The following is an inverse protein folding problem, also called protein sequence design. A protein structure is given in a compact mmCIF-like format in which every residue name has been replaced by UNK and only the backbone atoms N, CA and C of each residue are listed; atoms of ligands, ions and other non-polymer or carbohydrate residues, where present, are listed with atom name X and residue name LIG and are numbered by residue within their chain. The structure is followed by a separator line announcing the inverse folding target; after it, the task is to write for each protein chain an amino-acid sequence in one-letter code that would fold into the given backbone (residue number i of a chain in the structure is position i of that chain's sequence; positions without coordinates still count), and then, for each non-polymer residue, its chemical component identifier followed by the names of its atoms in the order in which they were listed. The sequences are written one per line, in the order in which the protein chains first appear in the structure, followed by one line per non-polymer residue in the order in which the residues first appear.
data_IF_805722204754
#
_entry.id   IF_805722204754
#
_cell.length_a   1.000
_cell.length_b   1.000
_cell.length_c   1.000
_cell.angle_alpha   90.00
_cell.angle_beta   90.00
_cell.angle_gamma   90.00
#
_symmetry.space_group_name_H-M   'P 1'
#
loop_
_entity.id
_entity.type
_entity.pdbx_description
1 polymer ?
#
# COMPACT_ATOMS: atom_id res chain seq x y z
N UNK A 1 0.30 -18.16 2.04
CA UNK A 1 0.93 -17.34 2.60
C UNK A 1 1.01 -16.92 4.40
N UNK A 2 2.83 -16.45 4.88
CA UNK A 2 2.52 -16.01 6.29
C UNK A 2 1.83 -14.87 6.42
N UNK A 3 0.99 -15.33 7.42
CA UNK A 3 -0.04 -14.63 7.68
C UNK A 3 0.84 -13.65 8.61
N UNK A 4 1.26 -11.93 8.91
CA UNK A 4 2.01 -10.79 9.41
C UNK A 4 3.58 -10.49 8.79
N UNK A 5 4.00 -11.91 7.85
CA UNK A 5 5.05 -11.18 6.88
C UNK A 5 4.60 -11.67 5.39
N UNK A 6 4.02 -10.71 4.81
CA UNK A 6 4.42 -10.92 3.60
C UNK A 6 6.02 -10.64 2.64
N UNK A 7 6.53 -11.91 2.02
CA UNK A 7 7.31 -11.91 2.14
C UNK A 7 7.74 -11.42 -0.46
N UNK A 8 6.24 -11.17 -0.10
CA UNK A 8 5.91 -10.46 -1.63
C UNK A 8 6.41 -8.75 -1.43
N UNK A 9 7.24 -8.25 -2.78
CA UNK A 9 7.57 -6.93 -2.88
C UNK A 9 6.35 -6.42 -3.57
N UNK A 10 5.19 -7.10 -3.98
CA UNK A 10 4.41 -6.40 -4.54
C UNK A 10 3.65 -5.25 -4.13
N UNK A 11 2.86 -4.35 -4.54
CA UNK A 11 1.96 -3.59 -4.19
C UNK A 11 0.50 -4.36 -3.39
N UNK A 12 0.99 -4.54 -2.44
CA UNK A 12 -0.12 -5.42 -1.00
C UNK A 12 -1.42 -4.90 -1.53
N UNK A 13 -2.00 -4.68 -2.50
CA UNK A 13 -3.57 -4.96 -2.52
C UNK A 13 -4.20 -6.35 -2.37
N UNK A 14 -5.61 -5.63 -1.76
CA UNK A 14 -6.30 -7.45 -1.53
C UNK A 14 -6.72 -7.56 -2.86
N UNK A 15 -6.78 -6.60 -3.72
CA UNK A 15 -7.25 -6.71 -5.22
C UNK A 15 -6.21 -7.51 -6.19
N UNK A 16 -6.84 -8.34 -6.31
CA UNK A 16 -6.35 -9.17 -7.55
C UNK A 16 -6.48 -8.58 -9.09
N UNK A 17 -5.79 -7.94 -9.24
CA UNK A 17 -5.57 -7.02 -10.51
C UNK A 17 -5.39 -8.30 -12.12
N UNK A 18 -6.11 -7.94 -13.29
CA UNK A 18 -5.81 -8.59 -14.27
C UNK A 18 -4.52 -8.21 -14.70
N UNK A 19 -3.56 -8.96 -15.65
CA UNK A 19 -1.96 -8.59 -15.84
C UNK A 19 -1.14 -9.24 -17.15
N UNK A 20 -0.48 -8.64 -17.60
CA UNK A 20 0.22 -9.55 -18.21
C UNK A 20 1.71 -9.04 -18.06
N UNK A 21 2.57 -10.24 -17.33
CA UNK A 21 3.66 -10.04 -17.01
C UNK A 21 4.31 -10.69 -17.35
N UNK A 22 6.19 -10.20 -17.58
CA UNK A 22 7.68 -10.79 -18.08
C UNK A 22 8.53 -10.43 -16.78
N UNK A 23 8.99 -11.94 -16.39
CA UNK A 23 10.28 -11.00 -15.49
C UNK A 23 11.57 -12.04 -16.27
N UNK A 24 12.13 -11.24 -16.26
CA UNK A 24 13.63 -12.18 -16.06
C UNK A 24 14.74 -12.44 -14.68
N UNK A 25 15.43 -13.33 -14.85
CA UNK A 25 15.65 -14.28 -13.61
C UNK A 25 17.15 -14.39 -14.00
N UNK A 26 18.19 -13.99 -12.94
CA UNK A 26 19.74 -14.23 -12.88
C UNK A 26 19.66 -14.86 -11.19
N UNK A 27 20.47 -15.88 -10.73
CA UNK A 27 20.96 -16.09 -9.66
C UNK A 27 20.74 -15.21 -8.69
N UNK A 28 21.12 -13.93 -8.77
CA UNK A 28 21.24 -13.03 -7.54
C UNK A 28 20.25 -11.66 -8.22
N UNK A 29 19.60 -11.69 -8.80
CA UNK A 29 18.53 -10.41 -8.83
C UNK A 29 18.02 -11.27 -10.25
N UNK A 30 16.19 -10.01 -10.20
CA UNK A 30 15.18 -10.39 -10.74
C UNK A 30 14.82 -8.62 -11.32
N UNK A 31 14.39 -8.95 -12.32
CA UNK A 31 13.42 -7.94 -13.16
C UNK A 31 12.53 -8.12 -13.92
N UNK A 32 11.13 -7.80 -13.50
CA UNK A 32 9.99 -7.93 -13.16
C UNK A 32 9.33 -6.50 -14.13
N UNK A 33 8.13 -6.28 -15.38
CA UNK A 33 7.42 -5.62 -15.76
C UNK A 33 6.33 -6.43 -16.37
N UNK A 34 5.50 -5.56 -16.10
CA UNK A 34 4.49 -5.62 -15.70
C UNK A 34 2.93 -4.85 -16.26
N UNK A 35 1.72 -4.65 -16.96
CA UNK A 35 0.83 -3.97 -17.42
C UNK A 35 -0.28 -4.69 -16.49
N UNK A 36 -1.15 -3.88 -15.55
CA UNK A 36 -1.94 -3.90 -14.82
C UNK A 36 -3.15 -3.51 -15.26
N UNK A 37 -4.49 -3.86 -14.89
CA UNK A 37 -5.90 -3.74 -14.66
C UNK A 37 -5.88 -2.23 -13.67
N UNK A 38 -5.29 -1.11 -13.77
CA UNK A 38 -5.65 0.08 -12.92
C UNK A 38 -7.00 0.35 -12.09
N UNK A 39 -7.94 -0.36 -13.29
CA UNK A 39 -9.23 0.37 -12.63
C UNK A 39 -9.64 -0.30 -11.04
N UNK A 40 -9.33 -1.50 -10.96
CA UNK A 40 -9.40 -1.86 -9.44
C UNK A 40 -8.60 -1.11 -8.00
N UNK A 41 -7.98 -0.06 -8.73
CA UNK A 41 -7.55 1.12 -7.50
C UNK A 41 -8.31 2.12 -7.61
N UNK A 42 -9.49 2.43 -8.19
CA UNK A 42 -10.07 3.89 -8.47
C UNK A 42 -11.25 3.87 -7.11
N UNK A 43 -11.20 4.56 -6.50
CA UNK A 43 -12.02 5.06 -5.21
C UNK A 43 -13.68 5.45 -6.28
N UNK A 44 -14.30 4.62 -6.40
CA UNK A 44 -15.55 4.86 -7.07
C UNK A 44 -16.81 5.86 -6.47
N UNK A 45 -16.49 6.02 -4.50
CA UNK A 45 -16.96 6.81 -4.11
C UNK A 45 -16.61 8.50 -3.62
N UNK A 46 -15.77 8.61 -4.47
CA UNK A 46 -15.30 9.68 -4.28
C UNK A 46 -16.24 11.47 -4.44
N UNK A 47 -16.63 12.11 -3.81
CA UNK A 47 -17.31 13.47 -4.26
C UNK A 47 -16.59 14.11 -4.90
N UNK A 48 -15.12 13.62 -5.00
CA UNK A 48 -14.41 14.74 -5.93
C UNK A 48 -13.75 14.14 -7.22
N UNK A 49 -13.91 12.88 -7.59
CA UNK A 49 -13.17 12.33 -8.87
C UNK A 49 -13.71 11.44 -9.56
N UNK A 50 -14.31 11.40 -10.59
CA UNK A 50 -15.34 10.23 -11.76
C UNK A 50 -14.04 9.81 -12.67
N UNK A 51 -14.23 8.62 -12.93
CA UNK A 51 -13.09 7.82 -13.55
C UNK A 51 -13.75 7.43 -15.06
N UNK A 52 -13.80 7.67 -16.30
CA UNK A 52 -14.64 7.09 -17.17
C UNK A 52 -14.61 5.80 -18.03
N UNK A 53 -13.28 4.91 -17.38
CA UNK A 53 -12.85 3.72 -18.39
C UNK A 53 -12.77 2.94 -17.06
N UNK A 54 -13.72 1.81 -17.69
CA UNK A 54 -13.41 0.67 -16.51
C UNK A 54 -12.00 -0.34 -16.42
N UNK A 55 -11.24 -0.29 -17.46
CA UNK A 55 -10.28 -0.45 -17.62
C UNK A 55 -8.98 0.23 -18.47
N UNK A 56 -8.10 0.52 -17.60
CA UNK A 56 -6.64 1.16 -17.42
C UNK A 56 -5.19 0.52 -17.28
N UNK A 57 -4.53 0.61 -18.52
CA UNK A 57 -3.05 -0.33 -18.26
C UNK A 57 -2.05 0.98 -17.45
N UNK A 58 -1.73 0.20 -16.22
CA UNK A 58 -1.42 0.54 -15.33
C UNK A 58 0.62 0.31 -15.54
N UNK A 59 1.30 0.73 -15.69
CA UNK A 59 2.69 -0.21 -15.99
C UNK A 59 3.22 -0.03 -14.83
N UNK A 60 3.80 -1.10 -14.71
CA UNK A 60 5.12 -1.56 -12.79
C UNK A 60 5.87 -1.84 -13.19
N UNK A 61 7.05 -1.65 -12.68
CA UNK A 61 8.41 -2.71 -13.08
C UNK A 61 9.23 -2.38 -11.64
N UNK A 62 9.53 -3.69 -11.49
CA UNK A 62 9.91 -4.55 -9.86
C UNK A 62 11.68 -4.54 -10.42
N UNK A 63 12.59 -3.91 -9.39
CA UNK A 63 13.41 -4.76 -9.15
C UNK A 63 13.94 -5.45 -8.34
N UNK A 64 14.52 -7.03 -8.13
CA UNK A 64 14.97 -7.26 -6.62
C UNK A 64 16.52 -7.71 -6.88
N UNK A 65 17.32 -7.85 -5.84
CA UNK A 65 18.63 -7.92 -6.02
C UNK A 65 18.92 -8.99 -4.25
N UNK A 66 19.77 -10.02 -4.28
CA UNK A 66 20.07 -10.66 -3.01
C UNK A 66 21.49 -10.40 -2.80
N UNK A 67 21.60 -9.91 -1.97
CA UNK A 67 23.21 -10.61 -1.56
C UNK A 67 23.52 -10.73 -0.07
N UNK A 68 24.61 -11.90 -0.46
CA UNK A 68 24.90 -11.55 1.35
C UNK A 68 23.84 -11.92 2.43
N UNK A 69 22.60 -12.51 2.25
CA UNK A 69 21.64 -12.94 3.22
C UNK A 69 20.74 -11.82 3.45
N UNK A 70 20.80 -10.39 2.51
CA UNK A 70 19.90 -9.64 2.13
C UNK A 70 19.62 -9.38 1.07
N UNK A 71 18.27 -8.94 1.29
CA UNK A 71 17.17 -8.89 -0.36
C UNK A 71 16.71 -7.66 -0.54
N UNK A 72 17.23 -6.85 -1.27
CA UNK A 72 16.74 -5.60 -1.96
C UNK A 72 15.81 -5.80 -2.77
N UNK A 73 14.72 -4.71 -2.76
CA UNK A 73 14.03 -4.49 -3.68
C UNK A 73 13.28 -3.09 -4.32
N UNK A 74 13.12 -2.82 -5.52
CA UNK A 74 12.72 -1.43 -6.14
C UNK A 74 11.56 -1.80 -6.80
N UNK A 75 10.52 -0.86 -7.01
CA UNK A 75 9.08 -0.66 -7.70
C UNK A 75 8.83 0.87 -7.89
N UNK A 76 8.86 0.56 -9.35
CA UNK A 76 7.66 2.13 -9.80
C UNK A 76 6.67 1.35 -10.79
N UNK A 77 5.90 2.56 -10.23
CA UNK A 77 4.36 2.18 -11.14
C UNK A 77 3.84 3.45 -11.76
N UNK A 78 3.47 3.40 -13.13
CA UNK A 78 2.80 4.87 -13.76
C UNK A 78 1.46 4.29 -13.87
N UNK A 79 0.31 5.08 -13.19
CA UNK A 79 -0.70 5.18 -13.28
C UNK A 79 -1.80 5.80 -14.26
N UNK A 80 -2.43 5.58 -15.33
CA UNK A 80 -2.98 6.72 -16.14
C UNK A 80 -4.47 7.34 -15.57
N UNK A 81 -4.61 8.89 -15.29
CA UNK A 81 -5.64 9.43 -14.92
C UNK A 81 -6.40 9.78 -16.30
N UNK A 82 -7.87 9.16 -15.98
CA UNK A 82 -8.96 9.32 -16.93
C UNK A 82 -10.15 9.79 -16.16
N UNK A 83 -10.78 11.43 -16.36
CA UNK A 83 -11.50 11.98 -15.68
C UNK A 83 -12.74 11.94 -16.31
N UNK A 84 -13.79 12.18 -15.71
CA UNK A 84 -15.00 12.78 -17.08
C UNK A 84 -15.76 13.10 -15.93
N UNK A 85 -15.66 14.23 -15.11
CA UNK A 85 -15.99 14.25 -13.77
C UNK A 85 -16.84 15.69 -14.17
N UNK A 86 -16.28 16.37 -14.72
CA UNK A 86 -16.77 17.81 -15.55
C UNK A 86 -17.12 17.55 -16.79
N UNK A 87 -17.54 16.66 -17.34
CA UNK A 87 -18.12 16.49 -18.73
C UNK A 87 -19.66 16.55 -18.40
N UNK A 88 -20.50 16.47 -17.57
CA UNK A 88 -22.02 17.26 -17.23
C UNK A 88 -21.88 18.48 -17.05
N UNK A 89 -20.91 19.10 -17.56
CA UNK A 89 -20.65 20.74 -17.32
C UNK A 89 -20.53 21.30 -18.49
N UNK A 90 -19.84 20.75 -19.21
CA UNK A 90 -19.57 20.92 -21.14
C UNK A 90 -17.76 20.99 -20.69
N UNK A 91 -17.30 20.78 -19.78
CA UNK A 91 -15.83 20.99 -19.25
C UNK A 91 -15.36 19.91 -19.60
N UNK A 92 -13.60 20.15 -20.08
CA UNK A 92 -12.61 18.61 -20.47
C UNK A 92 -11.86 18.85 -19.53
N UNK A 93 -11.82 18.18 -18.79
CA UNK A 93 -10.40 17.28 -18.28
C UNK A 93 -9.51 16.77 -18.69
N UNK A 94 -8.20 17.84 -18.58
CA UNK A 94 -7.18 17.16 -18.95
C UNK A 94 -6.60 15.76 -18.54
N UNK A 95 -5.60 14.52 -19.17
CA UNK A 95 -5.29 13.39 -19.05
C UNK A 95 -4.10 14.05 -17.94
N UNK A 96 -3.81 13.15 -16.89
CA UNK A 96 -2.76 13.06 -16.13
C UNK A 96 -2.60 11.88 -15.88
N UNK A 97 -1.05 11.75 -15.43
CA UNK A 97 -0.46 10.55 -15.38
C UNK A 97 0.10 10.32 -13.22
N UNK A 98 -0.30 9.75 -12.61
CA UNK A 98 0.31 9.40 -11.55
C UNK A 98 1.57 8.34 -11.81
N UNK A 99 2.20 9.01 -10.45
CA UNK A 99 3.97 7.83 -10.33
C UNK A 99 3.86 7.34 -8.66
N UNK A 100 4.09 6.40 -8.62
CA UNK A 100 4.56 5.10 -7.43
C UNK A 100 5.68 5.05 -7.57
N UNK A 101 6.41 5.36 -6.23
CA UNK A 101 7.95 4.67 -6.27
C UNK A 101 7.78 4.16 -4.59
N UNK A 102 8.80 2.58 -5.08
CA UNK A 102 9.16 2.08 -3.35
C UNK A 102 10.17 1.43 -3.82
N UNK A 103 11.00 1.56 -2.37
CA UNK A 103 12.29 0.90 -2.12
C UNK A 103 11.66 -0.04 -0.88
N UNK A 104 12.51 -1.30 -0.41
CA UNK A 104 12.79 -1.63 0.83
C UNK A 104 13.99 -2.76 0.56
N UNK A 105 14.14 -3.33 2.18
CA UNK A 105 15.13 -4.09 2.20
C UNK A 105 14.49 -5.16 3.16
N UNK A 106 15.28 -6.54 3.10
CA UNK A 106 14.84 -7.70 4.07
C UNK A 106 16.25 -8.44 4.18
N UNK A 107 16.29 -8.31 5.50
CA UNK A 107 17.98 -9.03 6.39
C UNK A 107 17.07 -9.98 7.18
N UNK A 108 18.18 -11.53 6.91
CA UNK A 108 18.05 -12.59 7.53
C UNK A 108 19.39 -12.64 8.16
N UNK A 109 19.31 -13.17 9.69
CA UNK A 109 19.79 -13.55 10.27
C UNK A 109 19.66 -14.51 11.02
N UNK A 110 21.01 -16.16 11.56
CA UNK A 110 20.80 -17.00 12.23
C UNK A 110 20.88 -15.85 13.41
N UNK A 111 19.95 -16.22 14.67
CA UNK A 111 20.11 -16.07 16.10
C UNK A 111 21.03 -16.91 17.10
N UNK A 112 22.12 -16.51 17.75
CA UNK A 112 22.71 -17.54 18.58
C UNK A 112 22.24 -18.06 19.77
N UNK A 113 21.16 -18.56 19.20
CA UNK A 113 20.44 -19.49 20.33
C UNK A 113 21.12 -20.82 20.27
N UNK A 114 21.43 -21.98 21.44
CA UNK A 114 22.16 -23.19 22.09
C UNK A 114 22.72 -23.80 20.97
N UNK A 115 24.35 -23.53 20.38
CA UNK A 115 25.12 -24.26 19.51
C UNK A 115 25.11 -26.03 19.20
N UNK A 116 24.05 -26.67 20.08
CA UNK A 116 24.03 -27.85 20.23
C UNK A 116 23.27 -28.69 19.29
N UNK A 117 22.46 -28.33 18.91
CA UNK A 117 21.60 -29.17 17.67
C UNK A 117 21.39 -28.47 16.72
N UNK A 118 21.90 -29.27 15.31
CA UNK A 118 22.35 -28.45 13.98
C UNK A 118 21.03 -28.55 13.57
N UNK A 119 19.50 -28.80 14.19
CA UNK A 119 18.33 -28.48 14.02
C UNK A 119 17.63 -27.36 14.21
N UNK A 120 18.19 -26.23 14.73
CA UNK A 120 17.56 -25.30 15.60
C UNK A 120 17.42 -24.00 14.61
N UNK A 121 16.26 -24.27 13.65
CA UNK A 121 15.91 -23.29 12.77
C UNK A 121 15.99 -21.84 13.57
N UNK A 122 16.24 -21.28 14.20
CA UNK A 122 16.71 -20.40 15.04
C UNK A 122 16.79 -19.10 14.22
N UNK A 123 15.82 -18.58 13.17
CA UNK A 123 16.44 -17.50 12.24
C UNK A 123 15.12 -16.16 12.84
N UNK A 124 16.00 -14.68 12.21
CA UNK A 124 15.53 -13.72 12.93
C UNK A 124 15.79 -12.71 11.34
N UNK A 125 14.02 -12.06 11.02
CA UNK A 125 13.98 -11.43 9.84
C UNK A 125 13.71 -10.04 10.12
N UNK A 126 14.20 -8.76 9.28
CA UNK A 126 14.06 -7.80 9.29
C UNK A 126 13.38 -7.17 7.94
N UNK A 127 12.62 -6.63 7.86
CA UNK A 127 11.71 -6.39 6.71
C UNK A 127 12.21 -4.55 6.87
N UNK A 128 11.83 -3.77 5.82
CA UNK A 128 11.88 -2.17 5.96
C UNK A 128 11.78 -1.89 4.46
N UNK A 129 10.69 -1.27 4.76
CA UNK A 129 9.99 -0.58 3.23
C UNK A 129 9.26 0.81 3.13
N UNK A 130 9.41 1.69 2.32
CA UNK A 130 9.20 2.84 2.30
C UNK A 130 8.58 2.88 0.55
N UNK A 131 7.80 3.65 0.81
CA UNK A 131 6.58 4.11 -1.30
C UNK A 131 6.16 5.48 -0.70
N UNK A 132 6.14 6.37 -1.68
CA UNK A 132 6.19 7.45 -2.48
C UNK A 132 4.76 7.14 -3.74
N UNK A 133 4.06 8.52 -3.46
CA UNK A 133 3.20 8.66 -4.50
C UNK A 133 2.52 10.11 -4.60
N UNK A 134 2.22 10.35 -6.17
CA UNK A 134 1.47 10.92 -6.38
C UNK A 134 0.33 11.30 -7.59
N UNK A 135 -0.77 11.12 -7.71
CA UNK A 135 -1.48 10.72 -8.84
C UNK A 135 -1.86 8.95 -8.47
N UNK A 136 -1.21 8.33 -7.55
CA UNK A 136 -0.81 6.95 -7.65
C UNK A 136 -1.45 6.55 -6.43
N UNK A 137 -2.15 6.82 -5.64
CA UNK A 137 -2.09 6.17 -3.84
C UNK A 137 -2.20 5.19 -4.07
N UNK A 138 -3.28 4.13 -4.61
CA UNK A 138 -3.39 2.69 -4.57
C UNK A 138 -2.40 1.87 -4.80
N UNK A 139 -1.00 2.42 -5.04
CA UNK A 139 0.17 2.01 -4.94
C UNK A 139 1.36 1.42 -3.67
N UNK A 140 0.52 2.57 -3.10
CA UNK A 140 0.89 3.03 -1.24
C UNK A 140 0.62 1.65 -0.16
N UNK A 141 0.04 0.82 -1.15
CA UNK A 141 -0.65 -1.12 0.30
C UNK A 141 -1.31 0.25 1.29
N UNK A 142 -1.76 1.49 1.36
CA UNK A 142 -2.41 1.27 2.59
C UNK A 142 -4.40 1.61 1.87
N UNK A 143 -5.03 1.63 3.13
CA UNK A 143 -6.63 0.98 2.64
C UNK A 143 -6.47 2.34 2.32
N UNK A 144 -8.08 2.53 1.21
CA UNK A 144 -8.78 3.39 0.47
C UNK A 144 -9.22 4.39 1.34
N UNK A 145 -8.47 5.85 1.45
CA UNK A 145 -9.01 6.58 2.06
C UNK A 145 -8.78 8.20 1.29
N UNK A 146 -8.44 8.30 0.12
CA UNK A 146 -7.87 9.25 -0.57
C UNK A 146 -8.13 8.84 -1.91
N UNK A 147 -8.49 9.86 -2.62
CA UNK A 147 -8.88 9.77 -4.16
C UNK A 147 -6.96 10.40 -4.95
N UNK A 148 -6.56 9.59 -6.01
CA UNK A 148 -5.49 9.83 -6.81
C UNK A 148 -5.39 11.53 -7.29
N UNK A 149 -6.69 12.25 -7.19
CA UNK A 149 -6.65 13.67 -7.37
C UNK A 149 -7.81 14.08 -7.09
N UNK A 150 -7.97 15.41 -6.95
CA UNK A 150 -9.41 16.38 -7.41
C UNK A 150 -9.14 17.11 -8.71
N UNK A 151 -10.82 16.88 -8.64
CA UNK A 151 -10.57 17.83 -10.32
C UNK A 151 -10.78 19.15 -9.93
N UNK A 152 -10.19 20.38 -10.85
CA UNK A 152 -10.50 21.34 -10.71
C UNK A 152 -11.89 22.43 -11.85
N UNK A 153 -11.66 23.19 -11.09
CA UNK A 153 -12.93 23.76 -11.66
C UNK A 153 -12.43 24.74 -13.34
N UNK A 154 -11.17 24.67 -13.37
CA UNK A 154 -10.94 24.85 -14.45
C UNK A 154 -10.12 24.30 -15.70
N UNK A 155 -10.98 23.16 -15.02
CA UNK A 155 -10.50 21.92 -16.11
C UNK A 155 -9.33 20.64 -15.97
N UNK A 156 -8.11 21.28 -14.54
CA UNK A 156 -6.95 20.92 -14.38
C UNK A 156 -7.44 19.98 -13.19
N UNK A 157 -6.30 19.04 -13.25
CA UNK A 157 -6.29 17.68 -12.28
C UNK A 157 -5.35 18.16 -11.22
N UNK A 158 -5.65 18.36 -10.18
CA UNK A 158 -4.45 18.40 -9.06
C UNK A 158 -4.60 17.10 -8.19
N UNK A 159 -3.09 16.59 -8.07
CA UNK A 159 -2.50 15.16 -7.99
C UNK A 159 -2.18 15.12 -6.67
N UNK A 160 -3.32 14.41 -6.13
CA UNK A 160 -2.94 14.12 -4.44
C UNK A 160 -1.56 13.02 -4.10
N UNK A 161 -1.29 13.53 -3.13
CA UNK A 161 0.18 12.99 -2.74
C UNK A 161 -0.04 12.05 -1.30
N UNK A 162 1.28 11.28 -1.25
CA UNK A 162 1.09 9.90 -0.33
C UNK A 162 2.77 9.52 -0.05
N UNK A 163 2.56 9.03 1.01
CA UNK A 163 3.80 8.24 1.47
C UNK A 163 3.27 6.94 2.27
N UNK A 164 4.18 5.98 2.67
CA UNK A 164 4.04 4.70 3.15
C UNK A 164 5.15 4.09 3.76
N UNK A 165 5.13 3.53 4.95
CA UNK A 165 6.72 3.14 5.36
C UNK A 165 5.73 1.66 6.43
N UNK A 166 6.57 0.50 6.16
CA UNK A 166 6.36 -0.62 7.09
C UNK A 166 7.78 -1.00 7.21
N UNK A 167 7.62 -1.71 8.80
CA UNK A 167 8.94 -2.19 9.34
C UNK A 167 7.92 -3.19 9.85
N UNK A 168 9.01 -4.90 9.65
CA UNK A 168 8.50 -6.11 10.39
C UNK A 168 9.63 -6.39 10.67
N UNK A 169 9.35 -7.17 12.04
CA UNK A 169 10.54 -8.26 12.76
C UNK A 169 9.80 -9.73 12.96
N UNK A 170 10.64 -10.51 12.00
CA UNK A 170 9.77 -12.32 12.51
C UNK A 170 11.06 -12.84 13.64
N UNK A 171 10.76 -13.44 14.68
CA UNK A 171 11.58 -14.62 15.28
C UNK A 171 10.99 -15.97 15.61
N UNK A 172 11.85 -16.74 14.74
CA UNK A 172 11.78 -18.04 14.96
C UNK A 172 12.17 -18.54 16.65
N UNK A 173 11.75 -18.95 17.55
CA UNK A 173 12.61 -19.01 18.46
C UNK A 173 12.53 -20.28 18.88
N UNK A 174 11.73 -21.25 18.30
CA UNK A 174 12.22 -22.61 18.70
C UNK A 174 11.30 -23.27 17.41
N UNK A 175 12.09 -24.44 17.26
CA UNK A 175 11.28 -25.23 16.46
C UNK A 175 9.63 -25.74 15.51
N UNK A 176 9.45 -24.49 14.77
CA UNK A 176 7.67 -24.64 14.23
C UNK A 176 7.41 -23.85 15.31
N UNK A 177 7.84 -22.87 15.95
CA UNK A 177 7.31 -21.23 16.79
C UNK A 177 7.93 -20.06 16.16
N UNK A 178 6.97 -19.30 15.76
CA UNK A 178 7.54 -17.91 15.34
C UNK A 178 6.44 -16.78 15.31
N UNK A 179 7.12 -15.72 16.34
CA UNK A 179 6.96 -14.33 16.30
C UNK A 179 7.13 -13.47 15.74
N UNK A 180 6.17 -12.75 15.60
CA UNK A 180 6.21 -11.67 14.69
C UNK A 180 5.56 -10.41 14.87
N UNK A 181 6.41 -9.16 14.92
CA UNK A 181 5.49 -7.26 14.99
C UNK A 181 5.79 -7.03 13.50
N UNK A 182 4.79 -5.85 13.54
CA UNK A 182 4.87 -5.11 12.38
C UNK A 182 4.17 -3.90 12.23
N UNK A 183 5.59 -2.80 12.14
CA UNK A 183 4.62 -1.37 12.39
C UNK A 183 4.52 -1.12 10.76
N UNK A 184 3.18 -0.36 9.95
CA UNK A 184 2.70 0.36 9.27
C UNK A 184 2.71 1.12 9.32
N UNK A 185 2.93 2.90 8.62
CA UNK A 185 1.90 4.06 8.96
C UNK A 185 2.64 4.66 7.34
N UNK A 186 1.34 5.65 7.28
CA UNK A 186 0.99 6.47 6.34
C UNK A 186 0.72 7.77 6.61
N UNK A 187 1.19 8.77 5.57
CA UNK A 187 0.56 9.87 5.37
C UNK A 187 0.23 10.69 3.62
N UNK A 188 -1.20 11.09 3.82
CA UNK A 188 -1.45 11.15 2.54
C UNK A 188 -2.03 12.55 2.84
N UNK A 189 -2.09 13.51 1.57
CA UNK A 189 -2.22 14.94 1.00
C UNK A 189 -3.22 15.06 0.23
N UNK A 190 -4.58 15.48 0.03
CA UNK A 190 -5.44 16.54 -1.40
C UNK A 190 -5.24 17.73 -1.10
N UNK A 191 -5.14 17.88 -2.07
CA UNK A 191 -5.80 19.80 -2.29
C UNK A 191 -6.39 20.00 -3.50
N UNK A 192 -6.65 21.09 -3.21
CA UNK A 192 -7.68 21.69 -4.59
C UNK A 192 -8.00 22.77 -4.31
N UNK A 193 -8.23 23.82 -5.99
CA UNK A 193 -8.39 25.37 -5.27
C UNK A 193 -9.73 25.58 -5.90
N UNK A 194 -10.52 24.65 -5.98
CA UNK A 194 -12.02 24.68 -6.26
C UNK A 194 -12.29 23.09 -6.84
N UNK A 195 -13.67 22.93 -6.67
CA UNK A 195 -14.30 21.66 -6.91
C UNK A 195 -15.62 21.39 -7.04
N UNK A 196 -16.04 20.75 -8.25
CA UNK A 196 -17.93 20.79 -8.24
C UNK A 196 -18.44 19.83 -7.14
N UNK A 197 -19.37 20.77 -6.96
CA UNK A 197 -20.80 20.19 -5.81
C UNK A 197 -21.45 19.35 -6.55
N UNK A 198 -22.09 18.94 -5.34
CA UNK A 198 -23.25 17.94 -6.05
C UNK A 198 -24.18 18.04 -6.98
N UNK A 199 -24.44 19.13 -6.92
CA UNK A 199 -25.45 20.08 -8.61
C UNK A 199 -24.50 20.63 -9.29
N UNK A 200 -23.07 19.63 -9.86
CA UNK A 200 -22.56 20.34 -10.90
C UNK A 200 -22.28 22.01 -11.18
N UNK A 201 -22.24 22.32 -9.87
CA UNK A 201 -21.80 24.21 -9.28
C UNK A 201 -20.69 24.11 -8.88
N UNK A 202 -19.67 24.89 -9.59
CA UNK A 202 -18.09 25.39 -9.52
C UNK A 202 -18.28 26.00 -7.85
N UNK A 203 -17.97 25.50 -7.29
CA UNK A 203 -17.07 26.11 -5.93
C UNK A 203 -15.43 26.21 -5.99
N UNK A 204 -15.65 27.80 -5.87
CA UNK A 204 -14.21 28.32 -5.77
C UNK A 204 -13.63 28.02 -4.43
N UNK A 205 -13.25 27.30 -3.69
CA UNK A 205 -13.02 27.57 -2.11
C UNK A 205 -11.64 26.30 -2.11
N UNK A 206 -10.91 26.73 -1.95
CA UNK A 206 -9.29 25.94 -1.67
C UNK A 206 -9.74 24.82 -0.32
N UNK A 207 -9.68 23.65 -0.95
CA UNK A 207 -9.79 22.52 0.30
C UNK A 207 -8.60 22.04 0.47
N UNK A 208 -8.53 21.62 1.71
CA UNK A 208 -7.08 20.71 2.08
C UNK A 208 -7.57 19.53 2.90
N UNK A 209 -6.94 18.19 2.70
CA UNK A 209 -7.60 16.80 3.13
C UNK A 209 -6.40 16.44 3.42
N UNK A 210 -5.70 16.61 4.72
CA UNK A 210 -4.33 15.64 5.15
C UNK A 210 -4.54 13.97 5.87
N UNK A 211 -4.42 12.79 5.17
CA UNK A 211 -4.54 11.67 6.16
C UNK A 211 -3.54 11.01 6.80
N UNK A 212 -3.52 10.84 7.80
CA UNK A 212 -2.81 10.22 8.50
C UNK A 212 -2.85 8.87 9.18
N UNK A 213 -2.29 7.92 9.35
CA UNK A 213 -2.47 6.59 10.08
C UNK A 213 -1.19 5.91 10.32
N UNK A 214 -1.67 4.90 11.35
CA UNK A 214 -0.57 3.70 11.65
C UNK A 214 -1.42 2.45 12.56
N UNK A 215 -0.56 1.51 11.63
CA UNK A 215 -1.33 0.21 12.54
C UNK A 215 0.07 -0.68 13.05
N UNK A 216 -0.01 -1.53 14.42
CA UNK A 216 0.52 -1.72 14.95
C UNK A 216 0.54 -3.46 14.99
N UNK A 217 1.16 -4.09 14.54
CA UNK A 217 0.54 -5.85 14.55
C UNK A 217 1.81 -6.91 15.19
N UNK A 218 0.89 -7.38 16.16
CA UNK A 218 2.04 -8.51 16.98
C UNK A 218 1.07 -10.14 16.79
N UNK A 219 2.22 -10.92 16.33
CA UNK A 219 1.50 -12.10 16.21
C UNK A 219 2.17 -13.28 16.84
N UNK A 220 1.51 -14.47 17.02
CA UNK A 220 2.49 -15.67 17.29
C UNK A 220 2.04 -16.62 16.34
N UNK A 221 2.69 -17.83 15.92
CA UNK A 221 2.23 -18.88 14.74
C UNK A 221 3.13 -20.00 14.98
N UNK A 222 2.46 -21.65 15.58
CA UNK A 222 3.03 -22.85 15.48
C UNK A 222 2.84 -23.19 14.12
N UNK A 223 4.05 -24.22 13.64
CA UNK A 223 3.90 -25.14 12.34
C UNK A 223 3.57 -26.29 13.09
N UNK A 224 2.21 -26.91 12.89
CA UNK A 224 1.62 -28.29 13.65
C UNK A 224 2.27 -29.09 12.54
N UNK A 225 2.25 -29.26 11.34
CA UNK A 225 3.44 -30.17 10.47
C UNK A 225 3.75 -29.31 9.37
N UNK A 226 4.22 -30.16 8.31
CA UNK A 226 4.96 -29.50 7.45
C UNK A 226 4.03 -28.84 6.65
N UNK A 227 2.78 -28.89 6.61
CA UNK A 227 1.68 -28.11 5.40
C UNK A 227 0.62 -27.16 6.77
N UNK A 228 0.67 -27.77 7.77
CA UNK A 228 -0.33 -27.25 8.57
C UNK A 228 0.30 -25.88 9.57
N UNK A 229 -0.66 -24.97 10.13
CA UNK A 229 0.24 -24.22 10.50
C UNK A 229 -1.33 -23.22 11.32
N UNK A 230 -1.73 -22.75 12.67
CA UNK A 230 -2.30 -22.35 13.32
C UNK A 230 -1.40 -20.86 14.13
N UNK A 231 -2.11 -19.82 14.49
CA UNK A 231 -1.91 -18.54 14.84
C UNK A 231 -2.69 -17.45 15.17
N UNK A 232 -2.24 -16.63 16.07
CA UNK A 232 -2.98 -15.64 16.24
C UNK A 232 -2.55 -14.39 16.06
N UNK A 233 -2.99 -13.23 15.88
CA UNK A 233 -2.58 -11.64 15.78
C UNK A 233 -3.72 -10.89 16.32
N UNK A 234 -2.88 -9.65 17.06
CA UNK A 234 -3.71 -8.66 17.36
C UNK A 234 -2.87 -7.59 17.19
N UNK A 235 -3.86 -6.65 16.34
CA UNK A 235 -3.14 -5.68 15.89
C UNK A 235 -4.42 -4.38 16.60
N UNK A 236 -3.89 -3.05 15.98
CA UNK A 236 -4.23 -1.99 16.65
C UNK A 236 -3.76 -0.69 15.52
N UNK A 237 -4.92 -0.22 15.19
CA UNK A 237 -5.22 0.49 14.16
C UNK A 237 -5.41 2.01 14.59
N UNK A 238 -4.93 2.95 14.37
CA UNK A 238 -5.21 4.37 14.69
C UNK A 238 -4.87 5.43 13.32
N UNK A 239 -5.97 6.51 12.66
CA UNK A 239 -6.37 7.04 11.55
C UNK A 239 -6.50 8.44 12.04
N UNK A 240 -6.03 9.39 11.56
CA UNK A 240 -6.64 10.65 11.67
C UNK A 240 -6.90 11.33 10.47
N UNK A 241 -8.09 12.42 9.92
CA UNK A 241 -8.27 13.00 8.86
C UNK A 241 -8.40 14.30 9.52
N UNK A 242 -7.62 15.41 8.40
CA UNK A 242 -7.99 16.44 9.42
C UNK A 242 -8.16 17.02 7.85
N UNK A 243 -9.27 17.74 7.80
CA UNK A 243 -10.01 18.95 6.30
C UNK A 243 -9.68 20.41 7.04
N UNK A 244 -9.43 21.16 5.79
CA UNK A 244 -9.47 22.75 5.49
C UNK A 244 -9.85 23.36 4.96
N UNK A 245 -10.94 24.20 4.97
CA UNK A 245 -11.26 25.37 3.61
C UNK A 245 -10.74 26.39 4.05
N UNK A 246 -10.59 27.06 2.88
CA UNK A 246 -9.85 28.18 2.44
C UNK A 246 -9.19 28.54 3.96
N UNK A 247 -8.05 27.98 4.35
CA UNK A 247 -7.24 27.74 5.63
C UNK A 247 -8.31 27.80 7.15
N UNK A 248 -9.51 27.56 6.69
CA UNK A 248 -9.77 26.93 7.95
C UNK A 248 -9.90 26.17 8.46
N UNK A 249 -9.60 25.33 9.42
CA UNK A 249 -9.75 23.78 10.09
C UNK A 249 -11.56 23.55 10.23
N UNK A 250 -11.61 22.63 9.25
CA UNK A 250 -13.54 22.46 9.64
C UNK A 250 -13.54 21.44 11.03
N UNK A 251 -12.88 20.24 10.29
CA UNK A 251 -13.23 19.01 11.08
C UNK A 251 -11.78 18.33 11.35
N UNK A 252 -11.93 17.40 12.01
CA UNK A 252 -10.59 16.43 12.72
C UNK A 252 -11.54 15.05 13.05
N UNK A 253 -11.19 13.66 12.22
CA UNK A 253 -11.88 12.84 12.74
C UNK A 253 -11.00 12.07 12.87
N UNK A 254 -10.97 11.17 13.90
CA UNK A 254 -9.58 9.80 14.56
C UNK A 254 -10.88 8.89 14.71
N UNK A 255 -10.74 7.75 14.21
CA UNK A 255 -10.75 6.31 14.16
C UNK A 255 -9.48 5.46 14.72
N UNK A 256 -10.22 4.95 15.60
CA UNK A 256 -8.85 3.65 16.41
C UNK A 256 -9.93 2.55 16.85
N UNK A 257 -9.12 1.41 16.33
CA UNK A 257 -9.65 0.19 17.21
C UNK A 257 -8.65 -1.18 17.10
N UNK A 258 -8.66 -2.15 17.84
CA UNK A 258 -8.01 -2.91 18.03
C UNK A 258 -8.86 -4.71 17.16
N UNK A 259 -7.42 -5.09 16.78
CA UNK A 259 -8.47 -5.89 16.23
C UNK A 259 -7.92 -7.24 16.53
N UNK A 260 -8.39 -8.81 17.05
CA UNK A 260 -7.90 -9.98 17.53
C UNK A 260 -8.27 -10.71 15.94
N UNK A 261 -7.18 -11.56 15.42
CA UNK A 261 -7.44 -12.93 14.47
C UNK A 261 -6.20 -13.84 14.84
N UNK A 262 -7.45 -14.88 14.74
CA UNK A 262 -6.85 -16.37 15.18
C UNK A 262 -6.97 -17.15 13.42
N UNK A 263 -6.34 -17.65 13.12
CA UNK A 263 -6.27 -18.37 11.68
C UNK A 263 -6.07 -19.89 11.99
N UNK A 264 -6.29 -20.94 11.00
CA UNK A 264 -5.56 -21.90 10.77
C UNK A 264 -5.64 -22.10 9.11
N UNK A 265 -3.73 -22.28 8.77
CA UNK A 265 -3.66 -22.26 7.65
C UNK A 265 -2.79 -23.49 6.77
N UNK A 266 -3.66 -24.48 5.86
CA UNK A 266 -2.72 -25.78 5.17
C UNK A 266 -2.70 -24.95 3.93
N UNK A 267 -1.20 -25.34 3.32
CA UNK A 267 -0.60 -25.93 2.31
C UNK A 267 -1.57 -26.78 1.39
N UNK A 268 -1.81 -26.56 0.34
CA UNK A 268 -2.84 -27.57 -0.74
C UNK A 268 -1.13 -28.03 -1.68
#
# INVERSE_FOLDING_TARGET
MRPGYAPFPGYATRDTTASISYSYREKDWSLAFAVEDGGRRDMFDGLLASYDSDVRADFVTQLRARQKGIVYHASVAVHNIDDNALDPIGLKTEDAYGLAGRIGVEFKWAWMGDRKDPTDDTQMRLMFSVAAAEGALGYLGVPLFATDYVAETDGDLSLSKGMSAITSVEYAWATGWSVSATLSGFALHMDGSGFIGPHAMPFDMAMDVDVYGAKLQVGAQKMLDAQTKVGAELAYTWTRAESSINGFDLNTEVVSYPELRAFLARRF
#
